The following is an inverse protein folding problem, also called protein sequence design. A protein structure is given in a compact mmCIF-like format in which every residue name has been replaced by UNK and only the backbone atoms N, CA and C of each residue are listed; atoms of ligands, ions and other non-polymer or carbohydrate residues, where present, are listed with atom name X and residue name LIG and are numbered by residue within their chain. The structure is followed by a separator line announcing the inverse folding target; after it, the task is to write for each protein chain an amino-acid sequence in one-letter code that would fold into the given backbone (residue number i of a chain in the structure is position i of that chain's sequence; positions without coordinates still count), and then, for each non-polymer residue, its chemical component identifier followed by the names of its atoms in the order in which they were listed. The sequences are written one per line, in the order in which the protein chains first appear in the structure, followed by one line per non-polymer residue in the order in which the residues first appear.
data_IF_545184697843
#
_entry.id   IF_545184697843
#
_cell.length_a   1.000
_cell.length_b   1.000
_cell.length_c   1.000
_cell.angle_alpha   90.00
_cell.angle_beta   90.00
_cell.angle_gamma   90.00
#
_symmetry.space_group_name_H-M   'P 1'
#
loop_
_entity.id
_entity.type
_entity.pdbx_description
1 polymer ?
#
# COMPACT_ATOMS: atom_id res chain seq x y z
N UNK A 1 18.78 -50.47 4.03
CA UNK A 1 18.33 -49.12 4.41
C UNK A 1 17.33 -48.48 2.81
N UNK A 2 16.21 -49.12 3.03
CA UNK A 2 15.44 -48.79 1.94
C UNK A 2 15.09 -47.10 2.27
N UNK A 3 15.68 -46.51 1.33
CA UNK A 3 14.74 -44.82 1.71
C UNK A 3 13.06 -45.07 1.35
N UNK A 4 12.42 -45.09 2.86
CA UNK A 4 10.87 -44.71 2.60
C UNK A 4 10.74 -43.29 1.60
N UNK A 5 10.16 -43.26 0.52
CA UNK A 5 10.06 -42.06 -0.60
C UNK A 5 8.80 -41.60 0.43
N UNK A 6 8.82 -40.26 0.57
CA UNK A 6 7.55 -39.74 1.15
C UNK A 6 5.93 -39.74 0.03
N UNK A 7 5.12 -40.03 0.76
CA UNK A 7 4.05 -39.76 -0.20
C UNK A 7 3.67 -38.60 -1.48
N UNK A 8 4.65 -37.54 -0.75
CA UNK A 8 4.05 -36.02 -1.40
C UNK A 8 4.99 -36.07 -2.48
N UNK A 9 6.66 -36.59 -2.48
CA UNK A 9 7.46 -36.97 -3.75
C UNK A 9 6.41 -37.81 -4.73
N UNK A 10 5.60 -39.20 -4.55
CA UNK A 10 5.47 -40.04 -5.44
C UNK A 10 4.08 -39.02 -6.13
N UNK A 11 3.20 -38.29 -6.00
CA UNK A 11 2.05 -37.69 -5.96
C UNK A 11 2.82 -36.80 -6.81
N UNK A 12 3.44 -35.84 -6.81
CA UNK A 12 4.06 -35.05 -7.87
C UNK A 12 4.72 -35.63 -8.97
N UNK A 13 5.16 -36.67 -9.07
CA UNK A 13 5.64 -37.44 -10.40
C UNK A 13 4.38 -38.32 -11.55
N UNK A 14 3.51 -38.65 -10.28
CA UNK A 14 2.41 -38.58 -11.01
C UNK A 14 1.37 -37.23 -11.90
N UNK A 15 2.34 -36.09 -11.50
CA UNK A 15 1.21 -34.98 -12.11
C UNK A 15 -0.28 -34.77 -11.84
N UNK A 16 -0.63 -35.48 -10.66
CA UNK A 16 -1.98 -34.91 -9.97
C UNK A 16 -1.19 -33.24 -8.89
N UNK A 17 -1.89 -32.18 -9.68
CA UNK A 17 -1.76 -30.50 -9.08
C UNK A 17 -2.78 -30.97 -8.81
N UNK A 18 -2.78 -30.21 -7.26
CA UNK A 18 -3.22 -29.89 -6.24
C UNK A 18 -4.69 -29.34 -6.57
N UNK A 19 -5.43 -29.30 -5.27
CA UNK A 19 -7.35 -29.44 -5.56
C UNK A 19 -7.40 -27.90 -5.96
N UNK A 20 -8.81 -27.12 -6.34
CA UNK A 20 -8.71 -25.61 -7.16
C UNK A 20 -8.49 -24.78 -5.83
N UNK A 21 -7.77 -23.80 -6.03
CA UNK A 21 -7.60 -22.63 -5.32
C UNK A 21 -9.23 -22.04 -5.01
N UNK A 22 -9.64 -21.57 -3.72
CA UNK A 22 -10.64 -20.99 -3.33
C UNK A 22 -10.89 -19.63 -4.44
N UNK A 23 -11.81 -19.14 -5.35
CA UNK A 23 -11.96 -18.58 -6.24
C UNK A 23 -11.73 -16.91 -5.48
N UNK A 24 -11.07 -15.79 -6.12
CA UNK A 24 -10.77 -14.90 -4.86
C UNK A 24 -12.59 -13.65 -5.12
N UNK A 25 -12.55 -13.19 -3.66
CA UNK A 25 -13.80 -12.80 -2.82
C UNK A 25 -13.67 -11.55 -4.25
N UNK A 26 -15.28 -10.90 -4.41
CA UNK A 26 -15.05 -9.96 -5.42
C UNK A 26 -14.28 -8.54 -4.76
N UNK A 27 -13.64 -7.90 -6.00
CA UNK A 27 -12.89 -7.07 -5.31
C UNK A 27 -14.00 -5.68 -4.91
N UNK A 28 -14.18 -5.04 -3.63
CA UNK A 28 -15.09 -4.33 -3.26
C UNK A 28 -14.75 -2.85 -4.55
N UNK A 29 -16.01 -2.27 -4.80
CA UNK A 29 -16.09 -1.25 -5.93
C UNK A 29 -15.14 -0.52 -5.56
N UNK A 30 -14.28 0.32 -5.86
CA UNK A 30 -13.89 1.42 -5.29
C UNK A 30 -14.50 2.29 -5.89
N UNK A 31 -14.93 3.06 -5.07
CA UNK A 31 -15.54 4.78 -5.30
C UNK A 31 -14.60 5.33 -6.74
N UNK A 32 -15.66 6.05 -7.10
CA UNK A 32 -14.80 6.40 -8.38
C UNK A 32 -13.58 7.68 -8.40
N UNK A 33 -11.96 7.68 -8.75
CA UNK A 33 -11.65 8.78 -7.47
C UNK A 33 -12.79 10.09 -8.53
N UNK A 34 -12.17 10.91 -7.09
CA UNK A 34 -12.69 12.24 -7.17
C UNK A 34 -12.01 12.74 -8.33
N UNK A 35 -12.63 13.69 -8.96
CA UNK A 35 -12.34 14.32 -10.08
C UNK A 35 -11.09 15.20 -9.48
N UNK A 36 -9.76 14.95 -10.31
CA UNK A 36 -8.44 15.80 -9.63
C UNK A 36 -8.49 17.12 -10.05
N UNK A 37 -8.80 18.17 -9.10
CA UNK A 37 -8.73 19.26 -9.31
C UNK A 37 -7.37 19.63 -9.10
N UNK A 38 -6.26 19.08 -8.84
CA UNK A 38 -4.82 19.29 -8.70
C UNK A 38 -4.43 19.18 -10.47
N UNK A 39 -3.35 20.23 -10.45
CA UNK A 39 -2.50 20.09 -11.59
C UNK A 39 -1.48 19.38 -11.45
N UNK A 40 -0.82 19.10 -12.77
CA UNK A 40 0.20 17.51 -12.59
C UNK A 40 1.46 18.85 -12.32
N UNK A 41 2.23 18.14 -11.40
CA UNK A 41 3.93 18.81 -10.69
C UNK A 41 4.49 19.00 -11.64
N UNK A 42 5.46 19.22 -11.34
CA UNK A 42 6.74 19.80 -12.74
C UNK A 42 7.67 18.54 -12.93
N UNK A 43 6.92 17.03 -12.76
CA UNK A 43 7.07 15.70 -13.03
C UNK A 43 6.55 15.06 -13.64
N UNK A 44 5.17 15.53 -13.67
CA UNK A 44 4.63 15.10 -15.14
C UNK A 44 3.54 14.08 -13.73
N UNK A 45 3.38 14.39 -12.51
CA UNK A 45 2.32 13.86 -12.02
C UNK A 45 1.34 14.65 -11.16
N UNK A 46 0.25 13.86 -11.19
CA UNK A 46 -0.97 14.26 -10.99
C UNK A 46 -1.28 14.12 -9.29
N UNK A 47 -1.15 14.98 -8.58
CA UNK A 47 -0.96 14.32 -6.78
C UNK A 47 -1.79 14.89 -6.25
N UNK A 48 -2.68 13.87 -5.81
CA UNK A 48 -3.96 15.11 -4.89
C UNK A 48 -3.95 15.48 -3.90
N UNK A 49 -4.30 16.87 -3.58
CA UNK A 49 -3.93 17.51 -2.38
C UNK A 49 -4.11 16.83 -1.10
N UNK A 50 -3.50 16.80 -0.16
CA UNK A 50 -4.02 16.28 1.11
C UNK A 50 -4.92 16.84 1.91
N UNK A 51 -5.65 16.07 2.52
CA UNK A 51 -6.66 16.04 3.21
C UNK A 51 -6.92 16.16 4.98
N UNK A 52 -7.86 16.63 5.71
CA UNK A 52 -8.38 16.29 6.60
C UNK A 52 -7.85 15.03 7.12
N UNK A 53 -6.80 14.99 8.77
CA UNK A 53 -6.89 13.65 9.23
C UNK A 53 -8.37 13.15 9.10
N UNK A 54 -7.94 11.54 8.47
CA UNK A 54 -9.14 10.55 8.94
C UNK A 54 -8.88 9.38 9.18
N UNK A 55 -9.63 8.57 9.14
CA UNK A 55 -9.35 6.84 9.84
C UNK A 55 -7.98 6.31 9.39
N UNK A 56 -7.81 6.58 8.37
CA UNK A 56 -6.66 6.18 7.50
C UNK A 56 -7.56 4.92 6.42
N UNK A 57 -8.63 5.19 6.12
CA UNK A 57 -9.10 4.08 4.82
C UNK A 57 -9.52 5.09 3.67
N UNK A 58 -9.58 6.26 2.99
CA UNK A 58 -9.40 6.72 1.86
C UNK A 58 -8.13 6.94 1.28
N UNK A 59 -7.94 6.52 -0.01
CA UNK A 59 -6.90 6.24 -0.61
C UNK A 59 -7.20 7.06 -2.40
N UNK A 60 -5.99 7.90 -2.16
CA UNK A 60 -6.22 8.72 -3.74
C UNK A 60 -4.87 8.20 -4.17
N UNK A 61 -5.24 8.05 -6.43
CA UNK A 61 -4.19 7.52 -6.62
C UNK A 61 -3.72 8.82 -7.08
N UNK A 62 -2.12 8.40 -7.63
CA UNK A 62 -1.13 9.60 -7.96
C UNK A 62 -0.97 9.04 -9.24
N UNK A 63 -1.60 9.91 -10.51
CA UNK A 63 -1.85 9.77 -12.07
C UNK A 63 -0.19 10.02 -12.57
N UNK A 64 0.77 9.70 -13.03
CA UNK A 64 1.71 10.16 -14.34
C UNK A 64 1.11 10.52 -15.82
N UNK A 65 0.85 11.75 -15.81
CA UNK A 65 0.20 11.96 -16.88
C UNK A 65 1.00 12.38 -18.44
N UNK A 66 2.17 11.98 -18.22
CA UNK A 66 3.57 11.89 -19.51
C UNK A 66 2.93 10.43 -20.48
N UNK A 67 2.30 9.12 -19.63
CA UNK A 67 1.90 8.39 -20.35
C UNK A 67 0.55 8.54 -20.62
N UNK A 68 0.05 8.00 -21.63
CA UNK A 68 -1.20 7.78 -22.47
C UNK A 68 -1.68 5.96 -23.22
N UNK A 69 -2.56 5.80 -22.30
CA UNK A 69 -3.21 6.21 -21.04
C UNK A 69 -2.53 7.15 -19.55
N UNK A 70 -3.17 8.05 -18.91
CA UNK A 70 -2.57 8.08 -17.68
C UNK A 70 -2.15 7.07 -16.87
N UNK A 71 -1.14 6.54 -15.96
CA UNK A 71 -1.17 5.72 -15.10
C UNK A 71 -0.96 5.93 -13.64
N UNK A 72 -1.43 4.92 -13.00
CA UNK A 72 -1.41 5.17 -11.55
C UNK A 72 -0.44 4.58 -11.46
N UNK A 73 0.96 5.44 -10.78
CA UNK A 73 2.27 5.30 -9.94
C UNK A 73 2.05 4.99 -8.08
N UNK A 74 1.27 5.74 -7.75
CA UNK A 74 0.95 4.96 -6.41
C UNK A 74 -0.68 5.70 -5.66
N UNK A 75 -0.53 5.15 -4.46
CA UNK A 75 -1.60 5.41 -4.13
C UNK A 75 -1.42 6.92 -2.94
N UNK A 76 -1.63 7.75 -1.87
CA UNK A 76 -1.30 8.23 -1.18
C UNK A 76 -2.71 8.37 0.11
N UNK A 77 -2.69 8.80 1.08
CA UNK A 77 -3.08 9.05 2.08
C UNK A 77 -2.56 8.90 3.35
N UNK A 78 -3.57 8.68 4.81
CA UNK A 78 -3.49 8.83 5.76
C UNK A 78 -2.87 6.99 6.34
N UNK A 79 -2.26 6.69 7.16
CA UNK A 79 -1.93 5.68 7.76
C UNK A 79 -1.57 5.32 9.18
N UNK A 80 -1.70 4.40 10.08
CA UNK A 80 -1.43 3.75 11.15
C UNK A 80 -0.46 3.41 11.17
N UNK A 81 0.61 3.80 11.69
CA UNK A 81 2.01 3.01 12.72
C UNK A 81 1.68 1.75 13.09
N UNK A 82 2.24 0.29 12.18
CA UNK A 82 2.13 -0.59 12.99
C UNK A 82 2.44 -1.20 14.44
N UNK A 83 3.44 -0.13 14.83
CA UNK A 83 4.20 -0.19 16.20
C UNK A 83 3.30 0.22 17.53
N UNK A 84 3.13 1.83 17.22
CA UNK A 84 2.89 2.64 17.63
C UNK A 84 1.37 3.51 17.64
N UNK A 85 0.39 3.05 16.31
CA UNK A 85 -1.19 3.31 16.26
C UNK A 85 -1.05 4.70 15.80
N UNK A 86 -0.30 5.68 15.12
CA UNK A 86 -0.80 7.09 15.60
C UNK A 86 -0.67 7.33 13.91
N UNK A 87 -1.17 7.92 13.43
CA UNK A 87 -1.86 8.42 11.80
C UNK A 87 -0.32 9.40 11.02
N UNK A 88 -0.17 8.94 9.89
CA UNK A 88 1.06 10.07 9.23
C UNK A 88 0.22 9.69 7.97
N UNK A 89 0.50 10.59 7.03
CA UNK A 89 0.41 10.73 5.98
C UNK A 89 1.62 10.11 5.32
N UNK A 90 0.86 8.94 4.02
CA UNK A 90 1.69 8.44 3.64
C UNK A 90 1.69 8.48 2.13
N UNK A 91 2.75 9.04 1.59
CA UNK A 91 2.87 9.27 0.15
C UNK A 91 3.43 8.06 -0.50
N UNK A 92 4.11 6.83 -0.25
CA UNK A 92 3.62 5.61 -0.55
C UNK A 92 3.09 4.29 0.20
N UNK A 93 2.48 4.17 -0.34
CA UNK A 93 1.62 2.69 0.22
C UNK A 93 2.73 1.33 0.22
N UNK A 94 3.48 1.50 -0.71
CA UNK A 94 4.12 0.12 -0.18
C UNK A 94 5.09 -0.44 0.35
N UNK A 95 5.05 0.53 1.69
CA UNK A 95 5.53 0.39 2.99
C UNK A 95 5.00 0.81 3.65
N UNK A 96 4.49 -0.04 4.66
CA UNK A 96 3.61 -0.18 6.64
C UNK A 96 5.14 0.75 7.19
N UNK A 97 5.10 1.33 7.49
CA UNK A 97 5.77 1.90 8.21
C UNK A 97 5.93 1.76 9.89
N UNK A 98 6.62 1.10 10.51
CA UNK A 98 7.33 1.08 11.58
C UNK A 98 7.89 2.11 12.82
N UNK A 99 7.99 2.75 13.60
CA UNK A 99 8.86 3.74 14.18
C UNK A 99 9.56 2.71 14.32
N UNK A 100 10.78 3.61 14.75
CA UNK A 100 11.98 3.04 15.60
C UNK A 100 11.93 3.03 16.81
N UNK A 101 10.79 3.60 17.83
CA UNK A 101 10.77 3.58 19.07
C UNK A 101 11.00 3.04 19.98
N UNK A 102 11.77 3.09 20.95
CA UNK A 102 11.67 2.52 22.50
C UNK A 102 10.36 2.93 23.28
N UNK A 103 9.44 3.03 22.61
CA UNK A 103 8.24 3.78 23.50
C UNK A 103 8.37 5.07 23.79
N UNK A 104 9.05 5.77 23.80
CA UNK A 104 9.58 7.49 23.92
C UNK A 104 9.80 8.07 22.62
N UNK A 105 10.53 7.63 21.84
CA UNK A 105 11.16 8.25 20.59
C UNK A 105 10.29 7.73 19.64
N UNK A 106 9.29 7.92 19.28
CA UNK A 106 9.11 8.20 17.97
C UNK A 106 9.31 9.08 16.79
N UNK A 107 10.31 8.19 16.34
CA UNK A 107 11.51 8.59 14.72
C UNK A 107 10.65 7.52 13.78
N UNK A 108 10.70 7.97 13.03
CA UNK A 108 9.68 7.66 11.80
C UNK A 108 8.06 8.06 11.71
N UNK A 109 7.43 7.98 12.54
CA UNK A 109 6.41 8.43 12.92
C UNK A 109 5.88 9.59 12.50
N UNK A 110 6.25 10.69 11.70
CA UNK A 110 6.20 11.93 10.82
C UNK A 110 5.23 12.38 11.94
N UNK A 111 5.13 13.33 12.76
CA UNK A 111 3.97 13.59 13.72
C UNK A 111 3.66 14.80 13.15
N UNK A 112 2.46 15.40 13.89
CA UNK A 112 1.65 16.78 13.77
C UNK A 112 1.98 17.61 13.25
N UNK A 113 3.68 18.39 14.07
CA UNK A 113 4.38 19.77 13.74
C UNK A 113 5.72 19.56 12.92
N UNK A 114 5.64 19.24 11.79
CA UNK A 114 7.04 19.10 10.73
C UNK A 114 6.68 20.04 9.99
N UNK A 115 6.35 21.09 10.10
CA UNK A 115 5.74 22.33 9.51
C UNK A 115 6.61 23.69 10.11
N UNK A 116 7.99 23.33 10.53
CA UNK A 116 8.59 24.50 10.43
C UNK A 116 10.35 23.78 10.39
N UNK A 117 10.61 24.35 9.53
CA UNK A 117 11.92 24.04 9.09
C UNK A 117 12.51 23.83 7.40
N UNK A 118 11.83 24.22 5.98
CA UNK A 118 12.78 25.11 5.05
C UNK A 118 12.02 26.17 4.59
#
# INVERSE_FOLDING_TARGET
MSVEVPAWLSAWREGKRAAPQPVPAPKPKRPPPAKPTAKANYQGFLEPQRWPQDDGTRREPVLDTDHKPPRVVRYVGWRRCMCCGVLFWSQDVQRLRLCTGDGVSRLGCRSRDDTDGI
#
